data_IF_100641748789
#
_entry.id   IF_100641748789
#
_cell.length_a   1.000
_cell.length_b   1.000
_cell.length_c   1.000
_cell.angle_alpha   90.00
_cell.angle_beta   90.00
_cell.angle_gamma   90.00
#
_symmetry.space_group_name_H-M   'P 1'
#
loop_
_entity.id
_entity.type
_entity.pdbx_description
1 polymer ?
#
# COMPACT_ATOMS: atom_id res chain seq x y z
N UNK A 1 -36.50 -20.26 -41.24
CA UNK A 1 -36.35 -19.23 -40.38
C UNK A 1 -36.20 -19.32 -38.76
N UNK A 2 -36.60 -20.12 -38.10
CA UNK A 2 -37.03 -20.38 -36.83
C UNK A 2 -35.86 -20.95 -36.03
N UNK A 3 -35.05 -21.80 -36.79
CA UNK A 3 -33.89 -21.94 -36.34
C UNK A 3 -32.37 -21.80 -36.98
N UNK A 4 -32.60 -20.47 -37.76
CA UNK A 4 -31.39 -19.32 -37.91
C UNK A 4 -31.43 -18.60 -36.82
N UNK A 5 -32.62 -18.41 -36.14
CA UNK A 5 -32.99 -17.21 -35.48
C UNK A 5 -32.33 -17.82 -34.13
N UNK A 6 -32.61 -19.57 -33.65
CA UNK A 6 -32.23 -19.59 -32.20
C UNK A 6 -30.41 -20.05 -32.82
N UNK A 7 -30.16 -20.75 -33.59
CA UNK A 7 -28.75 -20.39 -33.40
C UNK A 7 -28.05 -19.09 -33.17
N UNK A 8 -28.68 -17.76 -33.92
CA UNK A 8 -27.87 -16.62 -34.19
C UNK A 8 -28.19 -16.14 -32.71
N UNK A 9 -29.40 -16.11 -32.01
CA UNK A 9 -29.45 -16.02 -30.38
C UNK A 9 -28.27 -16.72 -29.69
N UNK A 10 -28.30 -17.95 -29.97
CA UNK A 10 -27.35 -18.78 -29.07
C UNK A 10 -25.37 -18.28 -29.26
N UNK A 11 -25.45 -18.11 -30.37
CA UNK A 11 -24.33 -17.18 -30.75
C UNK A 11 -24.01 -16.34 -30.13
N UNK A 12 -24.80 -15.17 -29.99
CA UNK A 12 -24.69 -14.22 -29.29
C UNK A 12 -24.40 -13.90 -27.85
N UNK A 13 -25.41 -15.02 -27.54
CA UNK A 13 -25.58 -15.22 -25.78
C UNK A 13 -24.26 -15.69 -25.65
N UNK A 14 -23.54 -16.81 -26.46
CA UNK A 14 -22.14 -17.29 -25.98
C UNK A 14 -21.11 -16.62 -26.04
N UNK A 15 -21.21 -15.25 -26.97
CA UNK A 15 -19.96 -14.30 -27.13
C UNK A 15 -19.83 -13.19 -25.82
N UNK A 16 -21.23 -13.08 -25.46
CA UNK A 16 -21.74 -11.91 -24.38
C UNK A 16 -21.41 -12.69 -23.18
N UNK A 17 -21.62 -14.24 -22.96
CA UNK A 17 -20.74 -14.58 -22.10
C UNK A 17 -19.96 -14.76 -21.81
N UNK A 18 -18.73 -14.94 -23.04
CA UNK A 18 -17.35 -15.37 -23.21
C UNK A 18 -16.99 -13.80 -23.03
N UNK A 19 -17.57 -12.69 -23.32
CA UNK A 19 -16.57 -11.19 -23.57
C UNK A 19 -16.79 -10.43 -22.34
N UNK A 20 -18.13 -11.10 -21.25
CA UNK A 20 -18.04 -10.36 -20.10
C UNK A 20 -17.70 -11.64 -18.68
N UNK A 21 -18.25 -12.91 -18.89
CA UNK A 21 -17.97 -13.85 -18.26
C UNK A 21 -16.31 -14.27 -17.71
N UNK A 22 -15.66 -14.23 -18.93
CA UNK A 22 -14.32 -14.25 -18.71
C UNK A 22 -13.33 -13.24 -18.15
N UNK A 23 -13.69 -11.99 -18.14
CA UNK A 23 -12.46 -10.64 -17.50
C UNK A 23 -13.51 -11.04 -16.21
N UNK A 24 -14.67 -10.94 -16.16
CA UNK A 24 -15.34 -10.82 -14.48
C UNK A 24 -14.72 -12.59 -13.53
N UNK A 25 -14.60 -13.33 -14.21
CA UNK A 25 -13.97 -14.57 -13.49
C UNK A 25 -12.45 -14.55 -13.20
N UNK A 26 -11.98 -13.62 -14.61
CA UNK A 26 -10.57 -13.19 -13.92
C UNK A 26 -10.05 -12.02 -13.14
N UNK A 27 -11.25 -11.44 -12.74
CA UNK A 27 -11.24 -10.30 -11.89
C UNK A 27 -11.22 -11.10 -10.43
N UNK A 28 -12.41 -11.84 -10.17
CA UNK A 28 -12.64 -13.06 -8.94
C UNK A 28 -11.45 -13.65 -8.60
N UNK A 29 -10.84 -13.96 -9.48
CA UNK A 29 -9.60 -14.85 -9.40
C UNK A 29 -8.47 -13.76 -8.77
N UNK A 30 -8.08 -12.74 -9.80
CA UNK A 30 -7.04 -11.63 -8.87
C UNK A 30 -7.37 -10.94 -7.67
N UNK A 31 -8.72 -11.12 -7.45
CA UNK A 31 -9.11 -10.42 -6.34
C UNK A 31 -8.89 -11.13 -4.92
N UNK A 32 -8.93 -12.34 -5.37
CA UNK A 32 -8.47 -13.62 -4.25
C UNK A 32 -7.18 -13.86 -3.90
N UNK A 33 -6.35 -13.75 -5.10
CA UNK A 33 -5.14 -14.55 -5.04
C UNK A 33 -4.35 -12.45 -4.48
N UNK A 34 -5.40 -11.44 -4.41
CA UNK A 34 -4.26 -10.35 -3.36
C UNK A 34 -4.61 -10.16 -2.65
N UNK A 35 -5.45 -11.36 -1.72
CA UNK A 35 -5.81 -11.14 -0.33
C UNK A 35 -4.58 -10.61 0.65
N UNK A 36 -4.18 -9.80 1.06
CA UNK A 36 -2.69 -9.80 1.86
C UNK A 36 -3.05 -10.63 2.77
N UNK A 37 -2.09 -11.41 3.65
CA UNK A 37 -2.07 -12.09 4.75
C UNK A 37 -1.81 -11.85 5.54
N UNK A 38 -2.77 -11.78 7.01
CA UNK A 38 -2.89 -11.25 8.07
C UNK A 38 -1.55 -10.80 8.52
N UNK A 39 -2.12 -9.87 9.05
CA UNK A 39 -1.10 -9.28 9.98
C UNK A 39 -0.88 -10.18 11.01
N UNK A 40 0.80 -10.18 11.33
CA UNK A 40 1.11 -10.97 12.62
C UNK A 40 0.47 -10.18 13.83
N UNK A 41 0.13 -10.52 15.06
CA UNK A 41 -0.05 -10.13 16.30
C UNK A 41 0.78 -8.49 16.92
N UNK A 42 2.18 -9.17 16.19
CA UNK A 42 3.07 -8.50 17.69
C UNK A 42 3.82 -7.92 16.09
N UNK A 43 4.17 -6.41 15.62
CA UNK A 43 4.72 -6.49 14.74
C UNK A 43 5.80 -5.15 15.30
N UNK A 44 6.92 -4.80 14.62
CA UNK A 44 8.26 -4.46 14.67
C UNK A 44 8.06 -3.34 13.59
N UNK A 45 7.97 -2.53 13.62
CA UNK A 45 8.08 -1.35 11.95
C UNK A 45 9.40 -1.35 11.80
N UNK A 46 9.90 -1.10 10.99
CA UNK A 46 11.30 -0.45 10.21
C UNK A 46 11.00 0.75 8.95
N UNK A 47 12.07 1.95 9.92
CA UNK A 47 12.35 2.73 8.77
C UNK A 47 13.15 2.68 8.54
N UNK A 48 13.58 2.87 7.10
CA UNK A 48 14.79 2.91 6.63
C UNK A 48 14.99 4.77 5.86
N UNK A 49 15.93 5.05 6.24
CA UNK A 49 16.01 7.01 6.30
C UNK A 49 16.98 6.47 5.23
N UNK A 50 17.94 5.73 4.38
CA UNK A 50 19.02 5.58 3.46
C UNK A 50 19.08 5.75 2.60
N UNK A 51 17.38 6.02 2.24
CA UNK A 51 17.07 5.84 0.58
C UNK A 51 16.51 7.39 0.85
N UNK A 52 16.47 8.34 -0.64
CA UNK A 52 17.05 9.49 -0.72
C UNK A 52 14.95 9.53 -0.93
N UNK A 53 14.29 10.94 0.28
CA UNK A 53 13.05 11.49 0.89
C UNK A 53 12.76 12.53 -0.28
N UNK A 54 11.63 12.64 -0.58
CA UNK A 54 10.74 13.87 -1.30
C UNK A 54 9.77 14.27 0.11
N UNK A 55 9.58 15.33 -0.16
CA UNK A 55 8.92 16.26 0.77
C UNK A 55 7.47 15.88 1.06
N UNK A 56 6.91 15.88 -0.19
CA UNK A 56 5.35 15.03 -0.77
C UNK A 56 5.90 14.04 -1.35
N UNK A 57 4.54 13.44 -1.23
CA UNK A 57 4.18 12.52 -2.08
C UNK A 57 4.09 12.97 -3.72
N UNK A 58 4.83 12.46 -4.60
CA UNK A 58 4.50 12.69 -5.87
C UNK A 58 3.36 12.27 -6.70
N UNK A 59 1.81 12.63 -6.43
CA UNK A 59 0.69 12.09 -7.25
C UNK A 59 0.59 11.74 -8.36
N UNK A 60 1.32 10.66 -8.48
CA UNK A 60 1.16 10.02 -10.21
C UNK A 60 0.23 9.11 -10.15
N UNK A 61 -0.64 9.31 -11.26
CA UNK A 61 -1.88 7.97 -11.29
C UNK A 61 -1.26 6.40 -11.30
N UNK A 62 -0.47 6.54 -11.92
CA UNK A 62 0.48 5.57 -12.14
C UNK A 62 1.50 4.69 -11.01
N UNK A 63 1.32 5.58 -9.74
CA UNK A 63 2.03 5.19 -8.98
C UNK A 63 1.40 4.17 -7.72
N UNK A 64 -0.15 3.69 -8.50
CA UNK A 64 -0.48 2.39 -8.13
C UNK A 64 0.09 0.82 -8.30
N UNK A 65 1.53 1.16 -8.95
CA UNK A 65 2.11 0.24 -9.55
C UNK A 65 3.70 0.30 -9.25
N UNK A 66 3.71 0.98 -9.00
CA UNK A 66 5.08 1.88 -8.15
C UNK A 66 5.44 1.15 -6.81
N UNK A 67 6.71 1.39 -6.29
CA UNK A 67 7.19 1.82 -5.10
C UNK A 67 6.71 2.90 -4.54
N UNK A 68 6.28 2.81 -3.30
CA UNK A 68 5.15 3.77 -2.61
C UNK A 68 6.44 4.76 -2.77
N UNK A 69 7.08 6.43 -2.81
CA UNK A 69 7.94 7.01 -2.48
C UNK A 69 7.90 7.39 -1.18
N UNK A 70 9.27 7.23 0.03
CA UNK A 70 8.92 7.63 0.94
C UNK A 70 9.31 9.32 1.42
N UNK A 71 7.90 9.87 1.40
CA UNK A 71 7.69 11.05 1.62
C UNK A 71 8.08 11.51 3.08
N UNK A 72 8.46 12.52 3.56
CA UNK A 72 8.52 12.85 5.10
C UNK A 72 7.03 13.19 5.42
N UNK A 73 6.09 13.28 4.73
CA UNK A 73 4.59 13.59 5.73
C UNK A 73 3.83 12.19 5.56
N UNK A 74 4.59 10.85 4.47
CA UNK A 74 3.58 9.67 4.70
C UNK A 74 4.47 8.71 5.94
N UNK A 75 5.75 8.93 6.65
CA UNK A 75 6.35 9.06 7.42
C UNK A 75 5.47 9.34 8.74
N UNK A 76 5.47 10.27 8.44
CA UNK A 76 5.10 11.11 9.80
C UNK A 76 3.29 10.43 10.21
N UNK A 77 2.82 10.54 8.82
CA UNK A 77 1.59 10.16 8.98
C UNK A 77 1.22 8.40 9.67
N UNK A 78 2.43 7.67 8.96
CA UNK A 78 2.45 6.74 9.74
C UNK A 78 2.85 6.59 10.91
N UNK A 79 3.97 6.76 11.51
CA UNK A 79 4.21 6.95 12.40
C UNK A 79 3.18 7.02 13.59
N UNK A 80 2.04 7.81 13.11
CA UNK A 80 0.69 8.77 13.99
C UNK A 80 0.43 7.66 14.13
N UNK A 81 0.02 6.68 13.06
CA UNK A 81 -1.07 5.78 13.17
C UNK A 81 -0.68 4.58 13.96
N UNK A 82 0.63 4.60 13.40
CA UNK A 82 1.76 3.25 14.40
C UNK A 82 1.27 3.52 16.08
N UNK A 83 1.30 4.86 16.54
CA UNK A 83 1.32 5.02 18.18
C UNK A 83 -0.37 4.74 18.35
N UNK A 84 -1.56 4.51 17.83
CA UNK A 84 -2.33 4.08 17.98
C UNK A 84 -2.51 2.69 18.19
N UNK A 85 -1.72 1.84 17.43
CA UNK A 85 -2.04 0.43 17.00
C UNK A 85 -1.35 0.04 17.70
N UNK A 86 -2.27 -1.07 18.92
CA UNK A 86 -1.70 -2.02 19.63
C UNK A 86 -0.78 -3.23 19.39
N UNK A 87 -0.34 -3.41 17.93
CA UNK A 87 -0.36 -4.82 17.21
C UNK A 87 1.23 -4.31 16.79
N UNK A 88 1.52 -2.72 17.06
CA UNK A 88 2.83 -2.23 16.94
C UNK A 88 3.81 -2.42 18.10
N UNK A 89 4.87 -3.07 18.49
CA UNK A 89 5.72 -2.97 19.91
C UNK A 89 6.63 -2.32 19.64
N UNK A 90 7.25 -1.48 18.77
CA UNK A 90 8.53 -1.07 18.81
C UNK A 90 8.85 -0.60 17.05
N UNK A 91 9.70 0.32 17.44
CA UNK A 91 10.47 1.14 15.98
C UNK A 91 11.99 0.64 15.59
N UNK A 92 12.32 0.25 14.68
CA UNK A 92 13.76 0.30 14.29
C UNK A 92 13.92 1.24 13.45
N UNK A 93 14.97 2.16 13.55
CA UNK A 93 15.20 3.35 12.26
C UNK A 93 16.65 2.93 12.19
N UNK A 94 16.86 2.89 10.23
CA UNK A 94 18.22 2.96 10.07
C UNK A 94 18.56 4.55 9.37
N UNK A 95 19.19 4.88 9.72
CA UNK A 95 19.76 6.41 9.45
C UNK A 95 20.67 6.26 8.49
N UNK A 96 20.76 7.71 7.57
CA UNK A 96 21.86 7.45 6.45
C UNK A 96 23.30 8.35 7.27
N UNK A 97 24.17 7.34 6.14
CA UNK A 97 25.65 7.93 6.73
C UNK A 97 26.25 9.15 6.44
N UNK A 98 25.40 9.76 5.34
CA UNK A 98 25.80 10.94 4.75
C UNK A 98 24.64 12.20 5.82
N UNK A 99 23.93 12.14 6.56
CA UNK A 99 22.90 12.98 7.02
C UNK A 99 21.52 12.98 6.13
N UNK A 100 20.83 14.06 6.31
CA UNK A 100 19.71 14.34 6.19
C UNK A 100 19.84 15.84 5.98
N UNK A 101 18.72 15.98 4.93
CA UNK A 101 18.33 17.82 5.23
C UNK A 101 17.66 17.97 6.24
N UNK A 102 18.02 19.55 7.20
CA UNK A 102 17.80 19.49 8.28
C UNK A 102 15.97 19.43 8.58
N UNK A 103 15.61 20.37 7.80
CA UNK A 103 14.39 20.24 7.96
C UNK A 103 13.41 19.31 7.96
N UNK A 104 13.39 18.16 6.74
CA UNK A 104 13.07 16.56 7.36
C UNK A 104 13.49 16.34 8.33
N UNK A 105 14.83 16.04 9.11
CA UNK A 105 15.26 16.03 9.72
C UNK A 105 14.64 15.74 10.85
N UNK A 106 14.56 17.56 11.47
CA UNK A 106 13.96 17.75 12.54
C UNK A 106 11.97 17.50 12.48
N UNK A 107 11.33 17.45 11.61
CA UNK A 107 9.95 16.89 11.36
C UNK A 107 10.30 15.45 11.77
N UNK A 108 11.19 14.54 10.80
CA UNK A 108 11.46 13.14 11.35
C UNK A 108 11.64 12.79 12.96
N UNK A 109 12.49 13.54 13.15
CA UNK A 109 12.81 13.44 15.18
C UNK A 109 11.67 13.97 15.87
N UNK A 110 10.93 14.88 15.32
CA UNK A 110 9.44 15.37 15.93
C UNK A 110 8.53 14.17 16.17
N UNK A 111 8.35 13.60 15.08
CA UNK A 111 7.44 12.49 15.25
C UNK A 111 8.18 11.35 15.59
N UNK A 112 9.71 10.97 15.89
CA UNK A 112 9.99 9.47 16.51
C UNK A 112 9.60 10.38 18.14
N UNK A 113 9.93 11.11 18.40
CA UNK A 113 9.78 11.72 20.30
C UNK A 113 7.85 11.17 20.53
N UNK A 114 7.47 11.61 19.32
CA UNK A 114 6.06 11.45 19.75
C UNK A 114 5.30 9.92 20.20
N UNK A 115 6.30 9.44 19.01
CA UNK A 115 6.26 7.95 18.81
C UNK A 115 6.32 7.27 20.15
N UNK A 116 7.80 7.34 20.21
CA UNK A 116 8.51 7.15 21.83
C UNK A 116 7.61 7.59 23.15
N UNK A 117 6.92 8.76 23.13
CA UNK A 117 5.95 8.94 24.40
C UNK A 117 4.91 8.44 24.17
N UNK A 118 4.31 7.52 23.67
CA UNK A 118 3.19 6.42 23.61
C UNK A 118 3.81 5.19 24.10
N UNK A 119 5.12 4.72 24.75
CA UNK A 119 5.62 4.19 25.38
C UNK A 119 5.55 2.86 24.74
N UNK A 120 6.22 3.12 23.60
CA UNK A 120 6.72 2.11 22.39
C UNK A 120 8.26 2.59 22.02
N UNK A 121 9.09 1.63 22.31
CA UNK A 121 11.09 1.74 22.04
C UNK A 121 10.91 1.73 20.89
N UNK A 122 11.83 2.85 20.22
CA UNK A 122 12.58 3.34 19.14
C UNK A 122 14.27 2.84 19.60
#
# INVERSE_FOLDING_TARGET
MKQFLTTMAGVFAGLILFLVGVPFLLIVIAAGATRPAPLPSDVVLQLDLRTAMTDQDVQNPLSGFGRRSNSVMSVIETLKRAEDDGRVKGLIVRLPETGMEPGSADEIRLALKRFEASGKPV
#
